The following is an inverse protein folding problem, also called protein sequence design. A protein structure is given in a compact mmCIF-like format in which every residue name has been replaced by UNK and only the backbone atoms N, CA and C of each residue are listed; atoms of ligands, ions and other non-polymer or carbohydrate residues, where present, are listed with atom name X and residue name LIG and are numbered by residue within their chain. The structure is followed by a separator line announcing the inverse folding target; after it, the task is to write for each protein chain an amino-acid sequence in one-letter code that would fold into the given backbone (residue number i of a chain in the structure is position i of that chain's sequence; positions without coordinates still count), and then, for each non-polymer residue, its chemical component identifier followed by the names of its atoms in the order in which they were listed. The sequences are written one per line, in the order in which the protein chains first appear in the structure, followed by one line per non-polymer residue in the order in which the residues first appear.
data_IF_867053065427
#
_entry.id   IF_867053065427
#
_cell.length_a   1.000
_cell.length_b   1.000
_cell.length_c   1.000
_cell.angle_alpha   90.00
_cell.angle_beta   90.00
_cell.angle_gamma   90.00
#
_symmetry.space_group_name_H-M   'P 1'
#
loop_
_entity.id
_entity.type
_entity.pdbx_description
1 polymer ?
#
# COMPACT_ATOMS: atom_id res chain seq x y z
N UNK A 1 -21.48 -4.64 -18.12
CA UNK A 1 -21.50 -3.87 -16.77
C UNK A 1 -22.53 -3.54 -16.17
N UNK A 2 -22.45 -3.80 -15.03
CA UNK A 2 -23.11 -4.34 -14.02
C UNK A 2 -23.57 -2.70 -13.57
N UNK A 3 -25.02 -2.73 -13.43
CA UNK A 3 -26.25 -1.55 -12.96
C UNK A 3 -25.15 -0.74 -11.62
N UNK A 4 -24.60 0.38 -11.23
CA UNK A 4 -24.70 0.71 -10.29
C UNK A 4 -25.50 0.34 -9.35
N UNK A 5 -26.99 0.25 -9.38
CA UNK A 5 -28.01 0.10 -8.89
C UNK A 5 -27.82 -1.57 -8.08
N UNK A 6 -27.56 -1.83 -9.48
CA UNK A 6 -27.46 -3.74 -8.23
C UNK A 6 -26.50 -4.14 -7.66
N UNK A 7 -25.18 -3.08 -8.07
CA UNK A 7 -24.01 -3.22 -7.63
C UNK A 7 -24.02 -2.75 -5.89
N UNK A 8 -24.96 -1.61 -5.83
CA UNK A 8 -24.94 -1.17 -4.09
C UNK A 8 -26.27 -2.33 -3.82
N UNK A 9 -27.12 -3.09 -4.27
CA UNK A 9 -27.98 -4.24 -4.00
C UNK A 9 -27.29 -5.36 -3.43
N UNK A 10 -26.35 -5.74 -4.11
CA UNK A 10 -24.71 -6.77 -3.88
C UNK A 10 -24.11 -6.08 -3.12
N UNK A 11 -23.47 -5.61 -2.62
CA UNK A 11 -22.96 -4.93 -1.29
C UNK A 11 -23.87 -4.04 -0.39
N UNK A 12 -24.90 -4.65 0.27
CA UNK A 12 -25.56 -4.58 1.07
C UNK A 12 -26.21 -5.60 1.50
N UNK A 13 -26.36 -6.39 0.88
CA UNK A 13 -26.59 -8.07 1.17
C UNK A 13 -25.20 -8.71 1.55
N UNK A 14 -25.51 -9.04 3.13
CA UNK A 14 -24.26 -9.66 3.52
C UNK A 14 -23.86 -11.00 3.70
N UNK A 15 -25.23 -11.38 2.99
CA UNK A 15 -24.91 -13.15 2.88
C UNK A 15 -24.42 -13.14 1.39
N UNK A 16 -24.72 -12.50 0.36
CA UNK A 16 -24.33 -12.16 -0.80
C UNK A 16 -22.65 -11.74 -0.77
N UNK A 17 -21.99 -10.96 0.11
CA UNK A 17 -20.85 -10.66 0.33
C UNK A 17 -20.13 -11.88 0.69
N UNK A 18 -21.00 -12.53 1.85
CA UNK A 18 -20.51 -13.85 1.81
C UNK A 18 -20.17 -14.89 1.07
N UNK A 19 -20.40 -14.98 0.58
CA UNK A 19 -21.20 -15.90 -0.75
C UNK A 19 -20.09 -15.87 -1.50
N UNK A 20 -19.24 -14.26 -2.04
CA UNK A 20 -18.94 -13.84 -2.78
C UNK A 20 -17.41 -13.70 -2.69
N UNK A 21 -16.90 -14.04 -1.11
CA UNK A 21 -15.31 -13.88 -0.78
C UNK A 21 -15.24 -15.25 0.02
N UNK A 22 -15.24 -15.99 -1.03
CA UNK A 22 -14.20 -17.41 -0.78
C UNK A 22 -12.98 -17.55 -0.07
N UNK A 23 -12.19 -16.70 -0.44
CA UNK A 23 -11.35 -15.73 0.09
C UNK A 23 -10.71 -15.31 1.40
N UNK A 24 -12.01 -14.99 1.97
CA UNK A 24 -11.49 -14.33 3.48
C UNK A 24 -11.27 -12.93 2.76
N UNK A 25 -11.15 -12.65 1.73
CA UNK A 25 -10.21 -10.99 1.87
C UNK A 25 -11.07 -10.20 2.40
N UNK A 26 -12.07 -10.01 3.07
CA UNK A 26 -12.70 -8.81 3.88
C UNK A 26 -12.37 -9.04 5.35
N UNK A 27 -12.80 -10.08 5.64
CA UNK A 27 -11.99 -10.42 7.61
C UNK A 27 -10.67 -10.14 7.22
N UNK A 28 -9.63 -10.37 6.20
CA UNK A 28 -8.47 -10.34 6.11
C UNK A 28 -8.25 -8.90 5.96
N UNK A 29 -8.70 -8.19 5.39
CA UNK A 29 -8.30 -6.71 5.37
C UNK A 29 -8.75 -5.95 6.61
N UNK A 30 -9.88 -6.35 7.15
CA UNK A 30 -10.28 -5.73 8.51
C UNK A 30 -9.51 -6.20 9.28
N UNK A 31 -8.79 -7.46 9.52
CA UNK A 31 -8.12 -7.99 10.39
C UNK A 31 -6.49 -7.01 10.42
N UNK A 32 -6.04 -6.28 9.70
CA UNK A 32 -5.15 -5.53 9.41
C UNK A 32 -4.16 -5.23 10.74
N UNK A 33 -4.80 -4.32 11.74
CA UNK A 33 -4.25 -4.01 12.47
C UNK A 33 -3.96 -5.19 14.27
N UNK A 34 -5.04 -5.97 14.02
CA UNK A 34 -4.44 -7.70 14.59
C UNK A 34 -3.45 -8.04 14.18
N UNK A 35 -3.35 -8.26 12.63
CA UNK A 35 -1.71 -8.66 12.06
C UNK A 35 -1.07 -8.01 12.42
N UNK A 36 -1.32 -6.66 12.48
CA UNK A 36 -0.05 -5.85 13.40
C UNK A 36 0.69 -6.60 14.71
N UNK A 37 -0.45 -6.10 15.14
CA UNK A 37 -0.10 -6.50 16.76
C UNK A 37 0.74 -7.95 16.91
N UNK A 38 0.10 -9.03 15.76
CA UNK A 38 0.46 -10.41 16.41
C UNK A 38 1.66 -10.58 15.91
N UNK A 39 2.12 -10.04 15.00
CA UNK A 39 3.51 -9.72 13.97
C UNK A 39 3.98 -9.49 15.00
N UNK A 40 3.90 -7.79 15.75
CA UNK A 40 4.80 -7.14 16.75
C UNK A 40 5.36 -8.04 18.00
N UNK A 41 4.22 -8.86 18.01
CA UNK A 41 4.59 -10.16 19.05
C UNK A 41 5.47 -10.97 18.67
N UNK A 42 5.16 -11.45 18.13
CA UNK A 42 6.12 -12.64 17.35
C UNK A 42 7.35 -11.85 16.69
N UNK A 43 7.49 -10.81 16.76
CA UNK A 43 9.12 -9.96 16.40
C UNK A 43 9.59 -9.79 17.27
N UNK A 44 8.90 -9.63 18.70
CA UNK A 44 9.61 -9.34 20.54
C UNK A 44 10.13 -10.55 20.42
N UNK A 45 9.40 -11.69 20.27
CA UNK A 45 10.20 -13.13 20.22
C UNK A 45 11.01 -13.74 19.59
N UNK A 46 11.38 -12.90 18.54
CA UNK A 46 12.45 -12.63 17.93
C UNK A 46 14.10 -12.35 17.96
N UNK A 47 14.66 -12.82 18.31
CA UNK A 47 16.42 -12.32 18.81
C UNK A 47 16.84 -11.62 17.50
N UNK A 48 16.20 -10.70 17.25
CA UNK A 48 16.85 -9.40 16.21
C UNK A 48 18.23 -9.14 16.46
N UNK A 49 18.94 -9.31 18.12
CA UNK A 49 20.00 -8.35 18.33
C UNK A 49 20.94 -9.50 17.42
N UNK A 50 21.19 -10.41 17.37
CA UNK A 50 22.16 -11.29 16.82
C UNK A 50 22.42 -10.57 15.37
N UNK A 51 21.75 -9.56 14.51
CA UNK A 51 21.56 -9.03 13.39
C UNK A 51 22.15 -7.65 13.68
N UNK A 52 21.63 -7.11 14.81
CA UNK A 52 22.12 -5.16 15.06
C UNK A 52 22.75 -5.27 16.15
N UNK A 53 23.37 -5.95 16.47
CA UNK A 53 24.40 -5.77 17.93
C UNK A 53 25.82 -5.19 16.83
N UNK A 54 25.92 -5.59 16.10
CA UNK A 54 26.81 -5.07 15.19
C UNK A 54 26.53 -3.30 14.77
N UNK A 55 25.90 -2.66 15.34
CA UNK A 55 25.36 -1.43 15.16
C UNK A 55 24.60 -1.12 13.49
N UNK A 56 24.74 0.14 12.82
CA UNK A 56 24.08 0.46 11.72
C UNK A 56 24.92 -0.46 10.39
N UNK A 57 24.39 -1.08 9.34
CA UNK A 57 24.90 -1.76 8.49
C UNK A 57 25.16 -0.82 7.38
N UNK A 58 26.45 -0.90 6.77
CA UNK A 58 26.44 -0.56 5.35
C UNK A 58 25.44 -0.31 4.42
N UNK A 59 24.36 -0.82 3.96
CA UNK A 59 23.52 -1.57 3.41
C UNK A 59 22.51 -2.02 3.69
N UNK A 60 21.18 -1.72 3.76
CA UNK A 60 20.06 -3.04 3.94
C UNK A 60 19.14 -2.50 2.74
N UNK A 61 19.64 -4.12 2.16
CA UNK A 61 18.56 -4.78 1.14
C UNK A 61 17.60 -5.50 1.05
N UNK A 62 16.27 -5.56 1.25
CA UNK A 62 15.38 -6.06 1.07
C UNK A 62 14.92 -6.71 -0.18
N UNK A 63 14.86 -8.11 -0.13
CA UNK A 63 14.25 -8.96 -0.99
C UNK A 63 12.90 -9.13 -0.18
N UNK A 64 11.90 -8.25 -1.76
CA UNK A 64 10.44 -8.71 -1.48
C UNK A 64 10.02 -8.81 -2.76
N UNK A 65 8.66 -9.36 -3.29
CA UNK A 65 8.02 -9.35 -4.13
C UNK A 65 6.23 -8.72 -3.67
N UNK A 66 5.86 -8.11 -4.82
CA UNK A 66 4.53 -8.31 -4.32
C UNK A 66 3.89 -6.91 -3.30
N UNK A 67 3.10 -7.58 -1.96
CA UNK A 67 3.02 -7.38 -0.95
C UNK A 67 4.34 -7.02 -0.13
N UNK A 68 5.41 -8.12 -0.05
CA UNK A 68 7.24 -7.77 0.35
C UNK A 68 7.53 -6.69 0.08
N UNK A 69 7.41 -6.86 -1.20
CA UNK A 69 7.88 -5.69 -2.04
C UNK A 69 7.55 -4.06 -1.77
N UNK A 70 6.45 -3.74 -1.37
CA UNK A 70 5.20 -2.30 -1.16
C UNK A 70 5.65 -2.39 -0.05
N UNK A 71 5.87 -3.60 1.37
CA UNK A 71 6.43 -3.00 2.40
C UNK A 71 7.70 -2.69 2.73
N UNK A 72 8.51 -3.05 1.77
CA UNK A 72 9.95 -2.61 1.53
C UNK A 72 9.82 -1.14 1.46
N UNK A 73 8.98 -0.88 0.17
CA UNK A 73 9.13 0.76 -0.48
C UNK A 73 8.26 1.74 0.49
N UNK A 74 7.31 1.34 1.21
CA UNK A 74 6.94 1.75 2.25
C UNK A 74 7.88 2.04 3.18
N UNK A 75 8.53 1.48 4.03
CA UNK A 75 9.58 0.98 4.92
C UNK A 75 10.79 2.60 4.52
N UNK A 76 11.52 2.65 2.84
CA UNK A 76 12.19 2.89 2.34
C UNK A 76 11.77 4.37 2.05
N UNK A 77 10.47 4.58 2.18
CA UNK A 77 10.18 6.03 1.99
C UNK A 77 9.62 6.85 3.39
N UNK A 78 9.58 5.84 4.15
CA UNK A 78 9.63 6.33 5.67
C UNK A 78 11.10 6.80 6.15
N UNK A 79 12.12 6.31 5.56
CA UNK A 79 13.39 6.25 6.21
C UNK A 79 13.71 7.76 5.23
N UNK A 80 13.32 7.75 3.66
CA UNK A 80 13.96 8.80 2.92
C UNK A 80 15.51 9.16 3.08
N UNK A 81 15.54 9.97 2.51
CA UNK A 81 17.12 10.51 2.02
C UNK A 81 17.86 11.32 3.24
N UNK A 82 17.36 11.21 4.71
CA UNK A 82 18.20 11.74 5.58
C UNK A 82 18.69 10.36 6.40
N UNK A 83 18.49 9.10 5.93
CA UNK A 83 18.86 7.60 6.63
C UNK A 83 19.94 7.70 6.27
N UNK A 84 21.17 7.63 7.86
CA UNK A 84 22.38 7.12 7.08
C UNK A 84 22.47 5.79 6.86
N UNK A 85 21.45 4.94 6.34
CA UNK A 85 21.76 3.53 5.68
C UNK A 85 20.93 3.64 4.67
N UNK A 86 22.01 3.41 3.51
CA UNK A 86 21.38 3.03 2.01
C UNK A 86 20.24 1.79 2.36
N UNK A 87 18.82 2.08 1.74
CA UNK A 87 18.12 0.89 1.35
C UNK A 87 17.74 0.47 0.05
N UNK A 88 17.70 -0.71 -0.67
CA UNK A 88 17.50 -0.98 -1.53
C UNK A 88 16.17 -2.17 -1.69
N UNK A 89 15.91 -2.06 -2.54
CA UNK A 89 14.45 -3.06 -2.97
C UNK A 89 14.54 -4.24 -4.07
N UNK A 90 14.76 -4.84 -3.40
CA UNK A 90 15.27 -5.84 -5.08
C UNK A 90 14.19 -7.23 -5.11
N UNK A 91 13.75 -7.70 -5.96
CA UNK A 91 12.94 -8.84 -6.75
C UNK A 91 13.45 -10.50 -5.97
N UNK A 92 14.72 -10.51 -5.71
CA UNK A 92 15.48 -11.86 -6.19
C UNK A 92 15.25 -12.22 -7.45
N UNK A 93 15.96 -13.40 -7.59
CA UNK A 93 17.19 -14.13 -6.61
C UNK A 93 17.90 -14.43 -6.28
N UNK A 94 18.51 -13.25 -6.83
CA UNK A 94 20.13 -12.99 -6.17
C UNK A 94 20.23 -11.95 -5.42
N UNK A 95 21.56 -11.15 -4.49
CA UNK A 95 21.53 -10.33 -3.78
C UNK A 95 22.80 -9.78 -4.65
N UNK A 96 22.56 -7.84 -4.37
CA UNK A 96 23.27 -7.32 -4.90
C UNK A 96 24.81 -8.08 -4.88
N UNK A 97 25.82 -7.98 -5.87
CA UNK A 97 26.96 -8.53 -5.84
C UNK A 97 28.01 -7.52 -4.82
N UNK A 98 27.81 -5.65 -4.87
CA UNK A 98 28.49 -5.30 -3.61
C UNK A 98 27.83 -5.47 -2.07
N UNK A 99 27.05 -6.85 -1.91
CA UNK A 99 26.60 -7.03 -0.14
C UNK A 99 27.78 -7.56 0.08
N UNK A 100 28.09 -7.28 1.35
CA UNK A 100 28.95 -8.35 2.09
C UNK A 100 28.88 -8.24 3.70
N UNK A 101 29.51 -8.82 4.49
CA UNK A 101 29.58 -8.77 5.69
C UNK A 101 29.36 -7.83 6.61
N UNK A 102 29.17 -6.62 6.41
CA UNK A 102 28.46 -4.72 7.13
C UNK A 102 27.18 -4.58 6.28
N UNK A 103 26.47 -5.55 5.57
CA UNK A 103 25.18 -5.63 5.13
C UNK A 103 24.42 -5.90 5.62
N UNK A 104 22.88 -5.69 5.56
CA UNK A 104 21.65 -6.82 5.90
C UNK A 104 20.58 -6.74 4.88
N UNK A 105 20.45 -8.01 4.76
CA UNK A 105 19.79 -8.69 3.84
C UNK A 105 18.00 -9.24 4.24
N UNK A 106 17.56 -8.39 4.07
CA UNK A 106 15.99 -8.88 4.60
C UNK A 106 15.13 -9.70 3.64
N UNK A 107 14.42 -10.92 4.05
CA UNK A 107 13.89 -11.31 2.82
C UNK A 107 12.31 -11.66 3.31
N UNK A 108 11.86 -10.59 3.01
CA UNK A 108 10.32 -10.41 3.17
C UNK A 108 9.26 -10.73 2.21
N UNK A 109 8.59 -12.39 2.81
CA UNK A 109 8.16 -12.93 1.59
C UNK A 109 6.63 -13.65 2.26
N UNK A 110 5.67 -13.50 2.03
CA UNK A 110 3.94 -14.23 2.80
C UNK A 110 3.92 -15.83 2.74
N UNK A 111 4.70 -16.55 1.87
CA UNK A 111 4.76 -17.81 1.59
C UNK A 111 6.29 -18.21 2.17
N UNK A 112 7.31 -17.82 2.20
CA UNK A 112 8.73 -18.46 2.50
C UNK A 112 9.25 -18.87 1.25
N UNK A 113 8.93 -19.25 0.42
CA UNK A 113 8.28 -20.11 -0.38
C UNK A 113 9.49 -19.85 -1.73
N UNK A 114 10.05 -20.33 -2.47
CA UNK A 114 10.31 -20.62 -3.85
C UNK A 114 11.72 -20.17 -4.42
N UNK A 115 12.45 -19.97 -5.70
CA UNK A 115 14.07 -19.69 -5.39
C UNK A 115 14.13 -18.38 -4.80
N UNK A 116 13.32 -16.97 -5.28
CA UNK A 116 13.52 -16.20 -4.74
C UNK A 116 13.38 -15.27 -3.27
N UNK A 117 12.92 -16.45 -2.65
CA UNK A 117 13.02 -15.98 -1.05
C UNK A 117 14.52 -17.16 -0.54
N UNK A 118 14.24 -18.70 -0.88
CA UNK A 118 15.32 -19.45 -0.62
C UNK A 118 17.03 -18.85 -1.42
N UNK A 119 17.28 -18.59 -2.08
CA UNK A 119 18.09 -18.37 -2.94
C UNK A 119 18.96 -17.60 -2.30
N UNK A 120 18.49 -16.39 -1.87
CA UNK A 120 19.01 -15.02 -1.37
C UNK A 120 19.26 -15.45 0.12
N UNK A 121 18.78 -16.02 0.86
CA UNK A 121 19.51 -16.49 1.54
C UNK A 121 20.57 -17.33 2.13
N UNK A 122 20.44 -18.19 1.38
CA UNK A 122 21.62 -19.22 1.33
C UNK A 122 23.20 -18.01 0.49
N UNK A 123 22.86 -17.37 -0.28
CA UNK A 123 23.29 -16.57 -1.01
C UNK A 123 24.11 -15.14 0.35
N UNK A 124 23.42 -14.89 1.07
CA UNK A 124 23.60 -14.12 1.86
C UNK A 124 25.17 -14.92 3.27
N UNK A 125 24.35 -15.99 3.35
CA UNK A 125 25.23 -17.39 4.33
C UNK A 125 26.45 -17.18 3.90
N UNK A 126 26.76 -17.48 2.54
CA UNK A 126 27.94 -17.82 2.11
C UNK A 126 28.67 -17.04 2.05
N UNK A 127 28.75 -15.26 1.82
CA UNK A 127 29.02 -13.95 1.78
C UNK A 127 29.03 -13.31 3.12
N UNK A 128 28.89 -14.36 4.11
CA UNK A 128 28.94 -13.40 5.37
C UNK A 128 27.43 -12.18 5.65
N UNK A 129 26.59 -12.21 4.85
CA UNK A 129 26.08 -11.49 4.58
C UNK A 129 24.84 -11.41 5.82
N UNK A 130 24.57 -10.57 6.81
CA UNK A 130 23.64 -10.55 8.10
C UNK A 130 22.43 -11.24 6.93
N UNK A 131 21.62 -11.81 7.55
CA UNK A 131 19.77 -12.17 6.98
C UNK A 131 19.03 -11.99 8.11
N UNK A 132 17.94 -11.60 7.73
CA UNK A 132 16.68 -11.57 8.09
C UNK A 132 15.57 -12.30 7.30
N UNK A 133 14.84 -13.38 8.20
CA UNK A 133 13.41 -14.25 7.20
C UNK A 133 12.38 -13.96 7.57
N UNK A 134 11.55 -13.30 6.78
CA UNK A 134 10.46 -13.00 7.46
C UNK A 134 9.35 -13.64 6.29
N UNK A 135 8.77 -14.68 6.99
CA UNK A 135 7.27 -15.25 6.14
C UNK A 135 6.92 -16.09 6.76
N UNK A 136 5.80 -17.18 6.06
CA UNK A 136 5.10 -18.52 6.89
C UNK A 136 6.17 -19.32 7.68
N UNK A 137 5.46 -19.45 8.95
CA UNK A 137 5.73 -20.78 9.35
C UNK A 137 6.06 -21.73 8.93
N UNK A 138 7.16 -22.99 9.12
CA UNK A 138 7.72 -23.76 8.34
C UNK A 138 7.67 -23.78 7.01
N UNK A 139 8.02 -22.71 6.58
CA UNK A 139 8.26 -22.25 5.13
C UNK A 139 10.09 -22.47 4.77
N UNK A 140 10.00 -23.10 3.79
CA UNK A 140 11.71 -23.24 3.35
C UNK A 140 12.73 -22.48 3.38
N UNK A 141 12.13 -21.00 3.77
CA UNK A 141 12.62 -19.63 3.65
C UNK A 141 13.59 -20.13 4.98
N UNK A 142 12.94 -20.71 6.46
CA UNK A 142 12.78 -20.43 7.80
C UNK A 142 13.87 -21.51 8.29
N UNK A 143 14.21 -22.85 7.30
CA UNK A 143 15.21 -23.55 7.11
C UNK A 143 16.51 -23.10 6.67
N UNK A 144 16.59 -22.27 5.57
CA UNK A 144 17.75 -21.71 5.30
C UNK A 144 18.36 -20.66 6.42
N UNK A 145 17.57 -19.82 6.80
CA UNK A 145 17.36 -19.07 7.79
C UNK A 145 18.20 -19.70 9.07
N UNK A 146 17.86 -20.98 9.30
CA UNK A 146 18.18 -21.66 10.65
C UNK A 146 19.47 -22.43 10.27
N UNK A 147 19.70 -23.00 9.00
CA UNK A 147 21.54 -23.17 8.50
C UNK A 147 21.94 -21.94 8.80
N UNK A 148 21.52 -20.79 8.96
CA UNK A 148 22.85 -19.65 8.83
C UNK A 148 22.58 -19.34 10.15
N UNK A 149 21.78 -19.58 11.00
CA UNK A 149 21.42 -19.07 12.45
C UNK A 149 21.06 -17.70 12.62
N UNK A 150 20.36 -17.32 11.31
CA UNK A 150 19.84 -15.95 11.15
C UNK A 150 18.19 -15.64 11.85
N UNK A 151 18.33 -14.51 12.61
CA UNK A 151 16.75 -14.67 12.74
C UNK A 151 15.13 -15.24 11.74
N UNK A 152 14.60 -15.09 12.24
CA UNK A 152 13.44 -15.31 11.32
C UNK A 152 12.23 -15.40 12.05
N UNK A 153 11.19 -14.26 11.51
CA UNK A 153 10.15 -13.96 12.04
C UNK A 153 8.94 -14.70 11.74
N UNK A 154 8.30 -15.93 12.16
CA UNK A 154 7.44 -16.73 11.53
C UNK A 154 5.61 -15.74 11.60
N UNK A 155 5.40 -15.69 10.16
CA UNK A 155 4.19 -15.62 10.28
C UNK A 155 2.91 -16.61 10.14
N UNK A 156 1.69 -16.34 10.51
CA UNK A 156 0.65 -17.82 10.73
C UNK A 156 0.91 -18.05 8.78
N UNK A 157 0.73 -19.62 8.54
CA UNK A 157 0.85 -19.90 7.66
C UNK A 157 -0.71 -19.65 6.51
N UNK A 158 -1.87 -19.34 7.25
CA UNK A 158 -3.39 -19.13 6.65
C UNK A 158 -3.30 -17.27 6.22
N UNK A 159 -2.41 -16.48 6.44
CA UNK A 159 -2.24 -15.17 5.95
C UNK A 159 -2.68 -15.50 4.54
N UNK A 160 -3.63 -14.33 4.10
CA UNK A 160 -4.40 -14.10 3.36
C UNK A 160 -4.12 -13.57 1.84
N UNK A 161 -3.41 -13.77 0.76
CA UNK A 161 -3.08 -12.98 -0.15
C UNK A 161 -3.84 -11.87 -0.11
N UNK A 162 -2.85 -10.97 -0.85
CA UNK A 162 -3.40 -9.29 -1.22
C UNK A 162 -3.80 -8.40 0.33
N UNK A 163 -3.62 -9.02 1.86
CA UNK A 163 -3.77 -8.40 3.17
C UNK A 163 -2.71 -8.46 3.56
N UNK A 164 -1.50 -9.02 3.27
CA UNK A 164 -0.43 -8.82 4.02
C UNK A 164 0.39 -8.45 4.59
N UNK A 165 0.92 -6.95 4.04
CA UNK A 165 1.15 -5.56 3.79
C UNK A 165 1.69 -5.67 5.08
N UNK A 166 0.63 -5.27 6.13
CA UNK A 166 1.15 -5.11 7.41
C UNK A 166 1.73 -6.35 8.53
N UNK A 167 1.64 -7.09 8.26
CA UNK A 167 2.79 -8.49 8.36
C UNK A 167 3.93 -8.24 8.28
N UNK A 168 4.60 -8.23 6.58
CA UNK A 168 5.37 -7.71 6.21
C UNK A 168 6.30 -6.64 6.70
N UNK A 169 5.76 -5.19 6.64
CA UNK A 169 5.85 -4.35 6.64
C UNK A 169 6.41 -4.35 8.39
N UNK A 170 5.87 -4.55 9.32
CA UNK A 170 5.58 -4.74 10.63
C UNK A 170 7.16 -5.05 11.22
N UNK A 171 7.87 -6.40 11.14
CA UNK A 171 9.19 -6.85 11.69
C UNK A 171 10.50 -5.76 10.72
N UNK A 172 9.94 -5.18 9.74
CA UNK A 172 11.22 -4.25 8.95
C UNK A 172 11.27 -3.08 9.89
N UNK A 173 9.68 -2.70 10.03
CA UNK A 173 9.97 -1.34 10.93
C UNK A 173 10.89 -1.26 12.24
N UNK A 174 10.36 -2.43 13.54
CA UNK A 174 10.86 -2.61 14.68
C UNK A 174 12.35 -3.02 14.38
N UNK A 175 12.87 -3.74 12.97
CA UNK A 175 14.21 -3.88 13.01
C UNK A 175 15.13 -2.59 12.00
N UNK A 176 14.46 -1.35 11.83
CA UNK A 176 14.74 -0.44 11.75
C UNK A 176 14.44 0.49 12.97
N UNK A 177 14.07 0.78 13.86
CA UNK A 177 14.31 0.79 14.86
C UNK A 177 15.12 0.70 15.87
N UNK A 178 15.49 -0.77 15.86
CA UNK A 178 16.29 -1.48 16.79
C UNK A 178 17.91 -0.88 16.31
N UNK A 179 17.98 -0.74 14.80
CA UNK A 179 19.46 0.06 13.90
C UNK A 179 19.39 1.45 14.56
N UNK A 180 18.36 1.93 14.90
CA UNK A 180 18.13 3.67 15.21
C UNK A 180 18.10 4.22 14.03
N UNK A 181 17.39 3.20 12.95
CA UNK A 181 17.01 4.54 11.53
C UNK A 181 16.22 4.90 11.60
N UNK A 182 15.25 4.57 12.24
CA UNK A 182 13.45 5.31 12.34
C UNK A 182 13.68 5.53 14.28
N UNK A 183 12.74 6.79 14.42
CA UNK A 183 12.83 6.54 16.27
C UNK A 183 11.68 5.74 16.53
N UNK A 184 12.04 5.47 17.97
CA UNK A 184 10.55 4.73 18.53
C UNK A 184 9.55 5.25 17.97
N UNK A 185 9.04 6.10 18.03
CA UNK A 185 7.56 6.49 18.42
C UNK A 185 7.13 6.46 16.97
N UNK A 186 7.70 6.66 15.82
CA UNK A 186 7.71 6.68 14.03
C UNK A 186 7.59 4.93 14.15
N UNK A 187 7.95 4.52 14.50
CA UNK A 187 8.41 3.00 14.22
C UNK A 187 6.87 2.15 15.27
N UNK A 188 6.21 2.76 16.11
CA UNK A 188 5.06 2.84 17.46
C UNK A 188 3.88 1.86 16.51
N UNK A 189 3.82 0.35 16.28
CA UNK A 189 3.10 -0.26 15.55
C UNK A 189 1.35 -0.11 16.24
N UNK A 190 1.51 0.30 17.60
CA UNK A 190 -0.04 0.44 17.99
C UNK A 190 -0.62 1.82 17.81
N UNK A 191 -0.13 2.84 17.16
CA UNK A 191 -1.29 3.65 16.94
C UNK A 191 -1.84 3.43 15.44
N UNK A 192 -1.18 2.91 14.63
CA UNK A 192 -0.97 2.57 13.42
C UNK A 192 -1.94 0.88 13.21
N UNK A 193 -2.14 0.31 14.39
CA UNK A 193 -2.98 -1.19 14.13
C UNK A 193 -4.35 -0.26 14.64
N UNK A 194 -4.78 0.78 15.74
CA UNK A 194 -5.86 1.15 15.82
C UNK A 194 -6.47 1.96 14.92
N UNK A 195 -5.55 2.78 14.41
CA UNK A 195 -6.03 3.31 13.05
C UNK A 195 -6.51 2.59 11.75
N UNK A 196 -6.29 1.31 11.67
CA UNK A 196 -6.26 0.24 11.11
C UNK A 196 -7.52 -0.35 11.27
N UNK A 197 -7.86 -0.63 12.60
CA UNK A 197 -9.20 -1.19 13.40
C UNK A 197 -10.45 -0.11 13.23
N UNK A 198 -10.27 1.46 13.67
CA UNK A 198 -10.91 2.08 13.36
C UNK A 198 -11.91 2.18 11.66
N UNK A 199 -10.42 1.87 10.85
CA UNK A 199 -10.96 2.01 9.46
C UNK A 199 -11.83 0.68 9.23
N UNK A 200 -11.55 -0.08 9.77
CA UNK A 200 -12.46 -1.45 9.52
C UNK A 200 -13.76 -1.11 9.97
N UNK A 201 -14.01 -0.90 11.58
CA UNK A 201 -15.14 -0.43 11.79
C UNK A 201 -15.92 0.47 10.72
N UNK A 202 -15.52 1.30 10.30
CA UNK A 202 -16.02 2.19 8.93
C UNK A 202 -16.33 1.72 7.91
N UNK A 203 -15.56 0.93 7.26
CA UNK A 203 -15.59 0.24 5.68
C UNK A 203 -16.28 -1.19 6.41
N UNK A 204 -16.46 -1.46 7.33
CA UNK A 204 -17.15 -2.93 7.28
C UNK A 204 -18.42 -3.63 6.41
N UNK A 205 -18.22 -4.87 6.39
CA UNK A 205 -19.80 -5.34 5.27
C UNK A 205 -20.90 -4.86 5.98
N UNK A 206 -20.99 -5.01 7.15
CA UNK A 206 -22.63 -4.60 7.63
C UNK A 206 -22.63 -2.76 8.18
N UNK A 207 -22.00 -2.41 7.45
CA UNK A 207 -22.24 -0.99 7.18
C UNK A 207 -22.71 -0.61 5.92
N UNK A 208 -24.17 0.22 6.03
CA UNK A 208 -24.79 0.28 4.50
C UNK A 208 -23.82 1.04 3.38
N UNK A 209 -23.98 1.07 2.18
CA UNK A 209 -23.19 1.46 1.20
C UNK A 209 -22.96 3.23 1.23
N UNK A 210 -24.30 4.05 1.60
CA UNK A 210 -24.00 5.45 1.54
C UNK A 210 -23.53 5.99 2.72
N UNK A 211 -23.05 4.95 4.03
CA UNK A 211 -22.31 5.57 5.10
C UNK A 211 -20.59 4.43 4.84
N UNK A 212 -20.46 4.18 3.74
CA UNK A 212 -19.56 3.25 3.87
C UNK A 212 -18.17 3.75 3.07
N UNK A 213 -17.29 4.24 3.50
CA UNK A 213 -16.05 4.68 2.11
C UNK A 213 -15.87 4.21 1.23
N UNK A 214 -15.61 2.89 1.51
CA UNK A 214 -15.44 1.53 0.69
C UNK A 214 -16.13 0.97 0.07
N UNK A 215 -17.47 1.26 0.03
CA UNK A 215 -18.17 0.80 -0.96
C UNK A 215 -19.11 1.59 -1.50
N UNK A 216 -18.70 3.59 -1.36
CA UNK A 216 -19.40 4.14 -2.20
C UNK A 216 -18.04 4.34 -3.17
N UNK A 217 -16.73 4.16 -2.59
CA UNK A 217 -15.70 4.00 -3.47
C UNK A 217 -15.44 3.26 -4.82
N UNK A 218 -16.23 1.81 -4.02
CA UNK A 218 -15.95 0.82 -4.72
C UNK A 218 -17.19 0.87 -6.03
N UNK A 219 -18.28 1.74 -5.75
CA UNK A 219 -19.41 1.74 -6.82
C UNK A 219 -19.00 3.14 -7.68
N UNK A 220 -17.86 3.87 -7.44
CA UNK A 220 -17.39 5.67 -7.94
C UNK A 220 -16.64 4.21 -8.84
N UNK A 221 -15.93 3.30 -8.66
CA UNK A 221 -14.88 3.07 -10.00
C UNK A 221 -15.60 1.82 -10.84
N UNK A 222 -16.63 1.61 -10.92
CA UNK A 222 -17.38 0.80 -11.34
C UNK A 222 -17.33 0.83 -13.19
N UNK A 223 -17.38 2.38 -13.44
CA UNK A 223 -17.36 3.26 -14.79
C UNK A 223 -16.56 3.64 -14.74
N UNK A 224 -15.19 4.08 -14.37
CA UNK A 224 -14.05 4.84 -13.97
C UNK A 224 -12.73 4.65 -14.02
N UNK A 225 -12.07 4.99 -15.20
CA UNK A 225 -10.96 4.99 -15.20
C UNK A 225 -9.87 5.57 -13.77
N UNK A 226 -9.34 5.30 -12.78
CA UNK A 226 -8.60 5.68 -12.06
C UNK A 226 -7.46 6.20 -12.30
N UNK A 227 -7.08 7.37 -11.87
CA UNK A 227 -5.95 8.33 -12.18
C UNK A 227 -5.39 8.38 -10.44
N UNK A 228 -4.89 8.12 -10.01
CA UNK A 228 -3.71 7.58 -8.31
C UNK A 228 -2.50 8.81 -8.56
N UNK A 229 -3.12 9.86 -7.94
CA UNK A 229 -1.94 11.25 -7.63
C UNK A 229 -1.50 11.02 -5.86
N UNK A 230 -0.31 11.27 -5.65
CA UNK A 230 0.57 11.13 -4.50
C UNK A 230 1.42 11.96 -4.05
N UNK A 231 0.95 12.50 -2.94
CA UNK A 231 1.27 13.71 -2.54
C UNK A 231 2.91 13.22 -2.01
N UNK A 232 4.24 12.95 -2.71
CA UNK A 232 5.46 12.39 -2.34
C UNK A 232 6.05 11.50 -1.76
N UNK A 233 7.01 10.76 -1.27
CA UNK A 233 7.80 9.39 -1.81
C UNK A 233 6.87 8.72 -1.16
N UNK A 234 6.36 8.58 0.16
CA UNK A 234 5.48 7.68 0.96
C UNK A 234 4.02 7.44 0.61
N UNK A 235 3.19 8.51 -0.12
CA UNK A 235 2.17 8.82 -0.60
C UNK A 235 2.48 7.87 -1.76
N UNK A 236 3.82 7.94 -2.76
CA UNK A 236 3.87 7.26 -3.68
C UNK A 236 4.26 5.72 -3.72
N UNK A 237 4.81 5.24 -2.00
CA UNK A 237 4.62 3.81 -2.16
C UNK A 237 3.26 3.17 -2.08
N UNK A 238 2.21 3.71 -1.62
CA UNK A 238 1.09 3.76 -1.37
C UNK A 238 0.38 3.20 -2.73
N UNK A 239 0.61 4.16 -3.55
CA UNK A 239 -0.02 4.74 -4.61
C UNK A 239 -0.11 3.35 -5.64
N UNK A 240 1.54 2.88 -5.42
CA UNK A 240 1.64 1.09 -6.53
C UNK A 240 1.14 0.44 -5.68
N UNK A 241 1.00 0.34 -4.54
CA UNK A 241 0.06 -0.95 -3.67
C UNK A 241 -1.59 -0.62 -4.41
N UNK A 242 -2.17 0.44 -4.06
CA UNK A 242 -3.73 0.40 -4.59
C UNK A 242 -3.82 0.10 -6.23
N UNK A 243 -2.83 0.30 -6.92
CA UNK A 243 -2.73 0.80 -8.47
C UNK A 243 -2.18 -1.20 -8.50
N UNK A 244 -1.95 -1.57 -7.47
CA UNK A 244 -1.53 -3.28 -7.86
C UNK A 244 -2.84 -4.29 -7.07
N UNK A 245 -3.58 -3.48 -6.58
CA UNK A 245 -4.55 -4.08 -6.08
C UNK A 245 -6.41 -4.33 -6.43
N UNK A 246 -6.07 -2.80 -7.16
CA UNK A 246 -7.16 -2.49 -8.39
C UNK A 246 -6.83 -3.27 -9.54
N UNK A 247 -6.11 -3.74 -9.80
CA UNK A 247 -5.42 -4.46 -10.79
C UNK A 247 -5.52 -6.00 -10.50
N UNK A 248 -5.17 -6.41 -9.17
CA UNK A 248 -5.43 -7.83 -9.67
C UNK A 248 -6.57 -8.45 -8.66
N UNK A 249 -7.20 -7.83 -7.91
CA UNK A 249 -8.77 -8.24 -7.86
C UNK A 249 -9.84 -7.63 -8.56
N UNK A 250 -9.81 -6.65 -8.81
CA UNK A 250 -10.87 -6.15 -9.83
C UNK A 250 -10.60 -5.98 -11.07
N UNK A 251 -9.69 -6.05 -11.84
CA UNK A 251 -8.74 -6.29 -13.49
C UNK A 251 -8.93 -4.70 -13.61
N UNK A 252 -8.96 -3.70 -12.81
CA UNK A 252 -9.06 -2.63 -13.14
C UNK A 252 -7.79 -1.67 -13.14
N UNK A 253 -7.22 -1.27 -14.70
CA UNK A 253 -5.87 -0.70 -14.58
C UNK A 253 -6.14 0.94 -13.73
N UNK A 254 -5.07 1.39 -12.93
CA UNK A 254 -4.84 2.82 -12.52
C UNK A 254 -3.15 3.18 -13.35
N UNK A 255 -3.44 4.31 -13.30
CA UNK A 255 -2.26 5.39 -13.60
C UNK A 255 -2.15 6.06 -12.25
N UNK A 256 -0.75 5.85 -12.15
CA UNK A 256 0.04 6.89 -10.69
C UNK A 256 1.21 7.56 -10.98
N UNK A 257 0.53 8.61 -10.59
CA UNK A 257 1.86 9.92 -10.60
C UNK A 257 1.86 10.32 -9.05
N UNK A 258 3.57 10.57 -9.05
CA UNK A 258 4.44 10.70 -7.33
C UNK A 258 4.73 12.59 -8.00
N UNK A 259 4.28 13.32 -7.16
CA UNK A 259 4.33 14.88 -6.42
C UNK A 259 5.39 15.14 -5.68
N UNK A 260 6.30 15.81 -6.39
CA UNK A 260 6.05 16.69 -7.06
C UNK A 260 6.55 16.89 -8.46
N UNK A 261 7.32 15.70 -8.95
CA UNK A 261 7.98 15.06 -9.42
C UNK A 261 7.45 15.02 -10.90
N UNK A 262 6.27 14.13 -11.18
CA UNK A 262 5.29 13.84 -12.35
C UNK A 262 3.94 14.53 -12.42
N UNK A 263 3.79 16.12 -11.86
CA UNK A 263 2.81 17.33 -11.52
C UNK A 263 2.42 17.12 -13.12
N UNK A 264 3.46 17.64 -14.04
CA UNK A 264 3.32 18.11 -15.30
C UNK A 264 2.26 16.56 -16.02
N UNK A 265 2.96 15.28 -15.79
CA UNK A 265 2.01 14.36 -16.76
C UNK A 265 0.45 13.88 -16.05
N UNK A 266 0.85 14.43 -14.77
CA UNK A 266 -0.98 14.54 -14.15
C UNK A 266 -1.34 15.23 -14.63
N UNK A 267 -1.18 16.62 -14.77
CA UNK A 267 -1.72 17.56 -15.26
C UNK A 267 -2.25 16.89 -17.07
N UNK A 268 -1.64 16.53 -17.23
CA UNK A 268 -1.41 16.43 -19.03
C UNK A 268 -2.45 15.14 -19.41
N UNK A 269 -2.56 14.10 -17.98
CA UNK A 269 -3.70 12.96 -17.99
C UNK A 269 -4.99 14.03 -17.67
N UNK A 270 -5.02 14.58 -16.90
CA UNK A 270 -6.29 15.48 -16.44
C UNK A 270 -7.07 16.00 -17.32
N UNK A 271 -6.05 16.69 -18.26
CA UNK A 271 -6.57 17.77 -19.44
C UNK A 271 -6.52 17.17 -20.61
N UNK A 272 -6.22 15.70 -20.78
CA UNK A 272 -6.14 15.00 -22.11
C UNK A 272 -7.51 14.44 -22.47
N UNK A 273 -7.57 13.28 -23.32
CA UNK A 273 -8.46 13.22 -24.17
C UNK A 273 -9.61 12.11 -23.57
N UNK A 274 -9.46 11.92 -22.23
CA UNK A 274 -10.14 10.86 -21.28
C UNK A 274 -10.79 11.66 -19.86
N UNK A 275 -10.23 13.19 -19.96
CA UNK A 275 -11.02 14.13 -19.69
C UNK A 275 -12.59 14.25 -19.48
N UNK A 276 -13.24 14.48 -18.74
CA UNK A 276 -15.05 14.14 -18.75
C UNK A 276 -15.05 15.71 -20.00
N UNK A 277 -15.32 15.23 -21.37
CA UNK A 277 -16.07 16.26 -21.62
C UNK A 277 -17.52 17.15 -21.45
N UNK A 278 -17.18 18.50 -21.12
CA UNK A 278 -18.45 19.28 -20.77
C UNK A 278 -18.00 20.42 -20.29
N UNK A 279 -18.47 21.75 -21.05
CA UNK A 279 -18.49 22.71 -20.75
C UNK A 279 -19.37 23.39 -20.06
N UNK A 280 -19.68 24.81 -19.15
CA UNK A 280 -20.62 25.32 -18.63
C UNK A 280 -21.72 24.93 -19.26
N UNK A 281 -21.63 25.00 -20.25
CA UNK A 281 -22.96 25.34 -21.72
C UNK A 281 -23.34 23.71 -21.64
N UNK A 282 -23.49 22.93 -21.23
CA UNK A 282 -24.18 21.22 -21.45
C UNK A 282 -24.94 20.79 -19.97
N UNK A 283 -25.50 21.35 -19.00
CA UNK A 283 -26.44 21.79 -17.95
C UNK A 283 -27.66 20.51 -17.93
N UNK A 284 -28.11 20.76 -19.24
CA UNK A 284 -29.01 19.48 -19.84
C UNK A 284 -28.59 18.16 -20.52
N UNK A 285 -27.63 18.12 -20.53
CA UNK A 285 -27.13 16.68 -20.90
C UNK A 285 -27.18 15.64 -20.34
N UNK A 286 -28.01 14.81 -21.00
CA UNK A 286 -28.42 13.32 -20.60
C UNK A 286 -27.21 12.51 -20.00
N UNK A 287 -26.59 12.83 -19.50
CA UNK A 287 -25.13 11.90 -18.64
C UNK A 287 -24.89 10.53 -19.21
N UNK A 288 -26.40 9.75 -19.26
CA UNK A 288 -26.62 8.03 -19.04
C UNK A 288 -25.85 7.87 -20.45
N UNK A 289 -26.31 8.71 -21.61
CA UNK A 289 -25.99 8.73 -23.02
C UNK A 289 -24.46 8.51 -23.37
N UNK A 290 -23.25 9.00 -22.31
CA UNK A 290 -21.91 9.46 -22.17
C UNK A 290 -21.15 8.32 -22.44
N UNK A 291 -20.90 7.51 -24.06
CA UNK A 291 -20.57 6.04 -23.93
C UNK A 291 -18.69 5.93 -23.80
N UNK A 292 -18.33 5.91 -22.25
CA UNK A 292 -17.33 6.47 -22.02
C UNK A 292 -17.16 5.93 -20.80
N UNK A 293 -15.46 5.17 -20.17
CA UNK A 293 -15.30 5.14 -19.11
C UNK A 293 -14.40 7.00 -19.16
N UNK A 294 -14.95 7.41 -17.41
CA UNK A 294 -14.20 8.51 -17.41
C UNK A 294 -13.41 8.72 -16.29
N UNK A 295 -12.43 9.42 -16.18
CA UNK A 295 -11.36 10.36 -15.43
C UNK A 295 -12.23 9.84 -13.84
N UNK A 296 -11.01 9.48 -12.87
CA UNK A 296 -11.80 9.84 -11.32
C UNK A 296 -9.91 9.86 -10.66
N UNK A 297 -10.27 10.92 -10.17
CA UNK A 297 -8.87 11.13 -9.53
C UNK A 297 -8.82 10.37 -8.07
N UNK A 298 -7.65 10.00 -7.85
CA UNK A 298 -7.87 9.35 -6.16
C UNK A 298 -6.57 10.15 -5.66
N UNK A 299 -6.83 10.72 -4.45
CA UNK A 299 -5.53 11.22 -3.87
C UNK A 299 -5.26 10.44 -2.88
N UNK A 300 -3.61 10.84 -2.98
CA UNK A 300 -3.33 10.29 -1.70
C UNK A 300 -2.17 10.96 -0.92
N UNK A 301 -2.18 11.03 0.25
CA UNK A 301 -1.64 12.71 0.89
C UNK A 301 -0.69 12.12 1.92
N UNK A 302 0.42 12.90 1.93
CA UNK A 302 1.28 12.34 2.96
C UNK A 302 1.74 14.27 3.69
N UNK A 303 0.83 14.75 4.20
CA UNK A 303 1.05 15.92 4.53
C UNK A 303 2.17 15.94 5.71
N UNK A 304 3.38 16.81 5.89
CA UNK A 304 4.57 16.74 6.57
C UNK A 304 5.76 16.10 6.06
N UNK A 305 5.37 15.23 4.29
CA UNK A 305 6.88 15.38 3.54
C UNK A 305 7.80 16.47 3.06
N UNK A 306 7.33 17.56 3.55
CA UNK A 306 7.84 18.70 2.88
C UNK A 306 7.70 20.05 3.74
N UNK A 307 8.80 19.89 5.00
CA UNK A 307 9.71 21.71 5.50
C UNK A 307 10.86 21.37 5.45
N UNK A 308 11.48 21.39 4.06
CA UNK A 308 12.87 21.62 4.05
C UNK A 308 12.98 22.67 3.32
N UNK A 309 13.60 23.79 3.04
CA UNK A 309 13.80 25.00 2.90
C UNK A 309 14.76 25.21 1.76
N UNK A 310 14.41 25.94 0.91
CA UNK A 310 14.99 26.52 -0.24
C UNK A 310 14.43 27.46 -0.88
N UNK A 311 14.73 29.04 -0.62
CA UNK A 311 14.16 30.37 -0.80
C UNK A 311 13.74 30.70 -2.40
N UNK A 312 14.67 29.66 -3.20
CA UNK A 312 14.90 30.55 -4.39
C UNK A 312 15.13 29.62 -6.01
N UNK A 313 13.35 29.85 -5.92
CA UNK A 313 13.19 29.05 -7.61
C UNK A 313 10.99 29.22 -7.38
N UNK A 314 10.72 29.32 -9.06
CA UNK A 314 9.59 29.65 -9.53
C UNK A 314 8.39 28.59 -9.55
N UNK A 315 8.88 27.22 -9.65
CA UNK A 315 8.13 25.92 -9.92
C UNK A 315 7.99 25.38 -8.53
N UNK A 316 6.34 24.85 -8.24
CA UNK A 316 6.02 24.19 -7.16
C UNK A 316 6.97 23.74 -6.58
N UNK A 317 7.11 24.15 -5.37
CA UNK A 317 8.44 23.60 -4.32
C UNK A 317 8.07 22.11 -3.57
N UNK A 318 7.13 22.25 -3.49
CA UNK A 318 6.10 21.10 -2.35
C UNK A 318 5.47 19.96 -3.08
N UNK A 319 5.36 19.07 -2.56
CA UNK A 319 4.34 17.80 -3.12
C UNK A 319 3.00 18.28 -2.82
N UNK A 320 2.57 19.33 -1.80
CA UNK A 320 1.26 19.77 -1.34
C UNK A 320 0.97 21.25 -2.33
N UNK A 321 1.88 21.86 -3.04
CA UNK A 321 1.48 22.81 -3.97
C UNK A 321 1.28 21.93 -5.25
N UNK A 322 1.98 20.95 -5.68
CA UNK A 322 2.10 20.19 -6.89
C UNK A 322 0.08 19.52 -6.87
N UNK A 323 -0.41 18.90 -5.27
CA UNK A 323 -1.15 18.45 -5.18
C UNK A 323 -2.16 19.65 -5.63
N UNK A 324 -2.04 20.78 -4.87
CA UNK A 324 -2.85 21.94 -5.10
C UNK A 324 -4.14 22.06 -6.78
N UNK A 325 -2.14 21.98 -7.29
CA UNK A 325 -1.87 22.51 -8.63
C UNK A 325 -3.25 21.50 -9.59
N UNK A 326 -2.94 20.07 -9.26
CA UNK A 326 -3.57 19.16 -10.03
C UNK A 326 -4.85 19.16 -9.62
N UNK A 327 -5.57 19.61 -8.18
CA UNK A 327 -6.96 19.14 -7.93
C UNK A 327 -7.57 20.43 -8.60
N UNK A 328 -6.77 21.47 -8.44
CA UNK A 328 -7.51 22.71 -9.81
C UNK A 328 -7.60 22.32 -10.98
N UNK A 329 -6.74 21.50 -11.56
CA UNK A 329 -6.79 21.17 -12.96
C UNK A 329 -8.18 19.72 -13.38
N UNK A 330 -8.22 19.34 -12.03
CA UNK A 330 -9.21 18.25 -12.17
C UNK A 330 -10.47 18.83 -12.09
N UNK A 331 -10.30 19.94 -10.79
CA UNK A 331 -12.01 21.16 -11.16
C UNK A 331 -12.14 21.69 -12.50
N UNK A 332 -11.16 22.18 -12.81
CA UNK A 332 -11.07 23.04 -14.44
C UNK A 332 -11.78 21.53 -15.85
N UNK A 333 -11.53 20.70 -15.52
CA UNK A 333 -11.89 19.60 -16.65
C UNK A 333 -12.87 18.88 -15.89
N UNK A 334 -13.37 19.53 -14.96
CA UNK A 334 -14.76 18.26 -14.04
C UNK A 334 -14.33 16.74 -13.72
N UNK A 335 -13.40 16.61 -13.70
CA UNK A 335 -13.19 15.16 -13.20
C UNK A 335 -13.27 14.92 -11.64
N UNK A 336 -13.88 13.98 -11.62
CA UNK A 336 -14.85 13.86 -10.21
C UNK A 336 -13.05 13.63 -8.89
N UNK A 337 -13.16 13.88 -7.92
CA UNK A 337 -12.31 13.46 -6.75
C UNK A 337 -12.65 12.62 -5.55
N UNK A 338 -12.29 11.45 -5.89
CA UNK A 338 -12.43 10.71 -4.39
C UNK A 338 -11.09 11.06 -3.58
N UNK A 339 -11.03 11.23 -2.48
CA UNK A 339 -9.86 11.43 -1.22
C UNK A 339 -9.99 10.02 -0.72
N UNK A 340 -8.49 9.49 -0.28
CA UNK A 340 -8.72 7.98 0.72
C UNK A 340 -9.14 8.50 2.13
N UNK A 341 -8.73 9.91 2.56
CA UNK A 341 -9.02 10.06 4.50
C UNK A 341 -9.41 11.56 3.83
N UNK A 342 -10.18 11.70 5.23
CA UNK A 342 -10.67 12.88 5.91
C UNK A 342 -9.31 14.38 6.20
N UNK A 343 -9.33 15.61 5.67
CA UNK A 343 -8.66 15.93 5.50
C UNK A 343 -8.19 16.54 7.16
N UNK A 344 -9.24 16.59 7.99
CA UNK A 344 -9.07 16.45 9.55
C UNK A 344 -8.01 16.02 10.24
N UNK A 345 -7.89 14.62 9.97
CA UNK A 345 -6.95 13.83 10.43
C UNK A 345 -5.44 13.91 10.08
N UNK A 346 -4.82 15.05 9.95
CA UNK A 346 -3.21 15.52 9.31
C UNK A 346 -2.88 15.95 10.46
N UNK A 347 -3.35 16.12 11.65
CA UNK A 347 -2.56 16.92 12.87
C UNK A 347 -2.60 15.61 14.52
N UNK A 348 -3.87 14.23 14.11
CA UNK A 348 -4.55 13.38 15.08
C UNK A 348 -3.75 12.65 14.98
N UNK A 349 -3.28 11.77 14.18
CA UNK A 349 -2.46 10.53 13.95
C UNK A 349 -0.96 10.65 13.24
N UNK A 350 -0.36 9.83 13.96
CA UNK A 350 1.40 9.90 13.23
C UNK A 350 1.36 9.48 12.09
N UNK A 351 2.44 9.77 11.22
CA UNK A 351 2.15 9.96 9.90
C UNK A 351 2.15 8.49 9.05
N UNK A 352 2.84 7.78 9.54
CA UNK A 352 2.27 5.85 9.00
C UNK A 352 0.66 5.69 9.52
N UNK A 353 0.36 6.42 10.42
CA UNK A 353 -1.18 5.77 10.38
C UNK A 353 -2.33 6.40 10.24
N UNK A 354 -1.89 7.76 9.70
CA UNK A 354 -2.48 8.50 8.32
C UNK A 354 -2.58 7.82 6.62
N UNK A 355 -1.17 7.38 6.52
CA UNK A 355 -1.08 6.49 5.37
C UNK A 355 -1.81 5.19 5.50
N UNK A 356 -2.06 4.53 6.69
CA UNK A 356 -2.83 3.37 7.04
C UNK A 356 -3.82 3.43 6.60
N UNK A 357 -4.88 4.38 7.73
CA UNK A 357 -6.48 4.90 7.15
C UNK A 357 -6.46 4.94 5.74
N UNK A 358 -5.75 5.49 4.59
CA UNK A 358 -6.02 5.71 3.18
C UNK A 358 -5.43 4.33 2.13
N UNK A 359 -4.49 3.64 3.00
CA UNK A 359 -4.45 2.26 2.42
C UNK A 359 -5.67 1.28 3.00
N UNK A 360 -6.26 1.52 4.41
CA UNK A 360 -7.07 0.56 4.24
C UNK A 360 -8.26 0.95 3.23
N UNK A 361 -9.01 2.18 2.96
CA UNK A 361 -10.04 2.46 2.48
C UNK A 361 -9.60 1.98 1.13
N UNK A 362 -8.33 1.95 0.87
CA UNK A 362 -8.16 1.86 -0.36
C UNK A 362 -8.30 0.27 -1.14
N UNK A 363 -7.57 -0.77 0.40
CA UNK A 363 -7.92 -1.85 0.37
C UNK A 363 -9.35 -2.44 0.01
N UNK A 364 -10.16 -2.37 1.56
CA UNK A 364 -11.42 -2.36 1.36
C UNK A 364 -12.14 -2.06 0.04
N UNK A 365 -11.99 -0.98 -0.36
CA UNK A 365 -12.34 -0.53 -1.65
C UNK A 365 -12.45 -1.40 -2.91
N UNK A 366 -10.78 -1.70 -3.09
CA UNK A 366 -10.62 -2.62 -4.35
C UNK A 366 -11.66 -4.32 -3.78
N UNK A 367 -11.49 -4.42 -2.90
CA UNK A 367 -12.29 -5.71 -2.25
C UNK A 367 -13.53 -5.61 -2.78
N UNK A 368 -14.38 -4.71 -2.26
CA UNK A 368 -15.77 -4.64 -2.58
C UNK A 368 -15.96 -4.81 -4.08
N UNK A 369 -15.08 -3.59 -4.81
CA UNK A 369 -15.06 -3.31 -6.48
C UNK A 369 -15.36 -4.91 -7.10
N UNK A 370 -14.24 -5.81 -6.27
CA UNK A 370 -14.01 -7.51 -7.30
C UNK A 370 -15.30 -7.51 -6.89
N UNK A 371 -15.77 -7.99 -5.58
CA UNK A 371 -17.39 -8.47 -4.90
C UNK A 371 -18.43 -8.08 -6.09
N UNK A 372 -18.42 -7.05 -6.44
CA UNK A 372 -19.20 -6.11 -7.33
C UNK A 372 -19.06 -6.54 -8.49
N UNK A 373 -18.26 -6.69 -8.65
CA UNK A 373 -18.06 -7.26 -10.43
C UNK A 373 -17.83 -8.61 -10.40
N UNK A 374 -17.68 -9.85 -9.57
CA UNK A 374 -17.84 -11.15 -9.90
C UNK A 374 -18.83 -11.97 -10.04
N UNK A 375 -19.61 -11.05 -10.73
CA UNK A 375 -20.86 -11.34 -11.28
C UNK A 375 -20.64 -12.15 -12.44
N UNK A 376 -19.05 -11.24 -13.74
CA UNK A 376 -19.02 -11.67 -14.75
C UNK A 376 -18.00 -13.34 -14.65
N UNK A 377 -17.33 -13.21 -13.36
CA UNK A 377 -16.35 -14.63 -13.68
C UNK A 377 -16.93 -15.88 -13.38
N UNK A 378 -17.91 -15.62 -12.43
CA UNK A 378 -18.89 -16.87 -12.62
C UNK A 378 -19.61 -17.44 -13.60
N UNK A 379 -19.98 -16.48 -14.51
CA UNK A 379 -21.09 -16.77 -15.65
C UNK A 379 -19.76 -17.15 -16.59
N UNK A 380 -18.54 -16.54 -16.95
CA UNK A 380 -17.56 -16.75 -17.41
C UNK A 380 -16.59 -18.59 -17.82
N UNK A 381 -16.66 -19.12 -16.08
CA UNK A 381 -16.09 -20.38 -16.29
C UNK A 381 -16.70 -22.34 -16.42
#
# INVERSE_FOLDING_TARGET
MTSPELAEEVLDDLSLLRARDPRGLLPAVAGAGAQMRETAALTGETDLRRVTAGGRPRGLVIVGRREGAVAAEVLRSLLGPASPVTVDVVPGPALPVWMGASDIAVIATRTGAGQYAVAPAYEAARRGVAVVGIGAVDAPLHAACANARAPYVPLPANRVRHATLWSLLTPMLLLAAELGLLPTDAADVAPVADALDAVAAECGPARESFVNPAKTLALELLDALPVIVAEGPLAGAAAGRVADQLATLAGLPASTFRLPDQRVAARTVLAGPLAPEGGQDDFFRDRAEDAGRRLRLLTLRDAGAGATEGAHEREPRSAGEAMAEVLRIAAEHNVPVSRLADEDDSERHPRLARLARQLAVADFSAVYLALALDHERALGS
#
